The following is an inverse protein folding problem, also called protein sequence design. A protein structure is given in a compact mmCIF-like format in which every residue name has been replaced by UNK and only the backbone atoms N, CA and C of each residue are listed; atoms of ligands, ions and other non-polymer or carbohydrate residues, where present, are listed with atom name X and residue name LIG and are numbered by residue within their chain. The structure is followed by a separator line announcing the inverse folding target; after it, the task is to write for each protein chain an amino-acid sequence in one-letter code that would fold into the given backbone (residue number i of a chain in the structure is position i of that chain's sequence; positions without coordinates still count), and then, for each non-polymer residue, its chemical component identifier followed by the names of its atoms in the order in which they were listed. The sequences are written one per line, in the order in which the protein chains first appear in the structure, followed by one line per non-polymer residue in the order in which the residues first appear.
data_IF_011130520173
#
_entry.id   IF_011130520173
#
_cell.length_a   1.000
_cell.length_b   1.000
_cell.length_c   1.000
_cell.angle_alpha   90.00
_cell.angle_beta   90.00
_cell.angle_gamma   90.00
#
_symmetry.space_group_name_H-M   'P 1'
#
loop_
_entity.id
_entity.type
_entity.pdbx_description
1 polymer ?
#
# COMPACT_ATOMS: atom_id res chain seq x y z
N UNK A 1 32.85 9.72 12.08
CA UNK A 1 32.08 9.61 13.58
C UNK A 1 31.10 9.54 13.93
N UNK A 2 31.03 7.78 14.59
CA UNK A 2 30.24 7.10 14.76
C UNK A 2 29.20 7.42 16.11
N UNK A 3 28.44 8.91 16.05
CA UNK A 3 27.38 9.18 16.45
C UNK A 3 26.08 8.01 16.63
N UNK A 4 26.24 7.08 17.87
CA UNK A 4 25.32 5.88 18.27
C UNK A 4 23.69 6.95 18.17
N UNK A 5 22.83 6.05 17.38
CA UNK A 5 21.69 6.60 17.42
C UNK A 5 21.23 6.65 19.26
N UNK A 6 21.03 7.90 19.82
CA UNK A 6 20.08 7.28 21.03
C UNK A 6 19.31 6.89 21.20
N UNK A 7 19.27 5.77 21.90
CA UNK A 7 18.08 5.32 21.83
C UNK A 7 17.13 6.17 22.59
N UNK A 8 16.24 6.80 22.28
CA UNK A 8 15.51 7.36 22.85
C UNK A 8 14.52 6.85 23.25
N UNK A 9 15.04 7.14 24.69
CA UNK A 9 13.67 6.75 25.97
C UNK A 9 12.57 6.79 25.05
N UNK A 10 11.55 5.59 24.96
CA UNK A 10 9.93 5.92 24.83
C UNK A 10 9.03 6.44 25.31
N UNK A 11 8.62 7.17 24.43
CA UNK A 11 7.36 8.35 25.42
C UNK A 11 6.48 7.38 25.95
N UNK A 12 6.62 7.61 27.21
CA UNK A 12 6.18 7.01 28.08
C UNK A 12 4.25 6.84 27.87
N UNK A 13 3.79 5.98 27.79
CA UNK A 13 2.18 5.62 28.08
C UNK A 13 1.42 6.41 29.00
N UNK A 14 2.02 6.78 30.00
CA UNK A 14 1.45 7.74 31.04
C UNK A 14 2.08 9.16 30.60
N UNK A 15 2.58 9.86 29.70
CA UNK A 15 2.86 10.71 28.66
C UNK A 15 1.57 11.08 28.09
N UNK A 16 1.25 10.10 27.65
CA UNK A 16 -0.09 10.39 26.09
C UNK A 16 -1.14 10.37 26.84
N UNK A 17 -1.31 9.41 28.11
CA UNK A 17 -2.20 9.40 29.31
C UNK A 17 -2.59 10.63 29.69
N UNK A 18 -1.35 11.48 30.22
CA UNK A 18 -1.52 12.67 30.63
C UNK A 18 -2.13 14.15 29.52
N UNK A 19 -1.47 13.65 28.31
CA UNK A 19 -2.16 14.58 27.27
C UNK A 19 -3.47 14.27 26.94
N UNK A 20 -4.06 13.19 26.84
CA UNK A 20 -5.57 13.03 27.02
C UNK A 20 -6.13 13.28 27.88
N UNK A 21 -5.75 13.50 29.46
CA UNK A 21 -6.62 14.33 30.25
C UNK A 21 -6.71 15.68 30.49
N UNK A 22 -5.26 16.12 30.00
CA UNK A 22 -5.40 17.72 29.94
C UNK A 22 -6.19 17.93 28.73
N UNK A 23 -6.49 17.46 27.33
CA UNK A 23 -7.31 17.79 26.76
C UNK A 23 -9.07 17.71 27.40
N UNK A 24 -9.07 16.93 28.06
CA UNK A 24 -10.43 16.49 28.56
C UNK A 24 -10.85 17.85 29.66
N UNK A 25 -9.14 18.25 30.57
CA UNK A 25 -9.72 19.29 31.74
C UNK A 25 -9.75 20.75 30.84
N UNK A 26 -8.93 20.78 29.33
CA UNK A 26 -9.67 22.25 28.28
C UNK A 26 -11.00 22.28 28.14
N UNK A 27 -11.89 21.39 28.15
CA UNK A 27 -13.15 21.19 27.33
C UNK A 27 -13.48 20.17 26.23
N UNK A 28 -12.80 19.36 26.22
CA UNK A 28 -13.36 17.94 25.10
C UNK A 28 -14.02 17.27 25.97
N UNK A 29 -15.17 16.65 25.71
CA UNK A 29 -15.30 15.59 25.99
C UNK A 29 -15.36 14.13 25.35
N UNK A 30 -14.15 14.20 24.64
CA UNK A 30 -13.12 12.67 24.55
C UNK A 30 -12.17 13.29 23.66
N UNK A 31 -11.04 12.32 24.09
CA UNK A 31 -9.76 12.94 23.39
C UNK A 31 -9.06 11.47 23.28
N UNK A 32 -8.03 11.58 22.13
CA UNK A 32 -6.88 10.48 21.72
C UNK A 32 -5.87 11.47 21.15
N UNK A 33 -4.76 10.69 21.84
CA UNK A 33 -3.05 11.20 20.95
C UNK A 33 -2.35 10.02 20.42
N UNK A 34 -2.01 10.47 19.43
CA UNK A 34 -1.26 9.26 18.80
C UNK A 34 0.21 9.80 18.35
N UNK A 35 0.90 8.80 18.95
CA UNK A 35 2.84 9.14 18.57
C UNK A 35 3.40 8.67 17.45
N UNK A 36 3.77 9.34 16.52
CA UNK A 36 4.89 8.44 15.93
C UNK A 36 6.42 8.81 15.84
N UNK A 37 7.39 7.94 16.22
CA UNK A 37 8.71 8.06 16.04
C UNK A 37 9.02 6.97 14.92
N UNK A 38 9.72 7.90 13.83
CA UNK A 38 10.33 7.15 12.71
C UNK A 38 11.88 7.52 12.39
N UNK A 39 12.72 6.57 11.75
CA UNK A 39 14.06 6.93 11.45
C UNK A 39 14.26 6.31 10.03
N UNK A 40 14.64 6.65 9.16
CA UNK A 40 14.89 6.36 8.06
C UNK A 40 16.41 6.53 7.47
N UNK A 41 17.21 5.68 6.81
CA UNK A 41 18.57 6.01 5.94
C UNK A 41 18.29 5.55 4.57
N UNK A 42 18.59 6.06 3.66
CA UNK A 42 18.18 6.10 2.17
C UNK A 42 19.76 6.36 1.55
N UNK A 43 20.54 5.31 0.98
CA UNK A 43 21.31 5.59 -0.34
C UNK A 43 20.92 5.51 -1.61
N UNK A 44 21.25 6.11 -2.47
CA UNK A 44 20.92 6.13 -4.10
C UNK A 44 22.34 6.01 -4.78
N UNK A 45 22.43 5.26 -5.61
CA UNK A 45 23.84 5.12 -6.67
C UNK A 45 23.39 5.60 -7.91
N UNK A 46 24.35 6.13 -8.84
CA UNK A 46 23.47 6.29 -10.20
C UNK A 46 25.41 5.83 -11.27
N UNK A 47 25.27 5.29 -12.17
CA UNK A 47 26.32 4.91 -12.83
C UNK A 47 27.92 4.57 -12.30
N UNK A 48 27.41 3.95 -11.56
CA UNK A 48 28.97 3.36 -9.96
C UNK A 48 28.94 4.35 -9.28
N UNK A 49 28.32 5.51 -9.06
CA UNK A 49 28.77 6.65 -8.00
C UNK A 49 27.73 6.84 -7.41
N UNK A 50 27.92 7.25 -6.08
CA UNK A 50 27.21 7.92 -5.05
C UNK A 50 26.41 8.89 -5.36
N UNK A 51 25.11 9.07 -5.50
CA UNK A 51 24.26 10.31 -6.00
C UNK A 51 23.64 10.69 -5.05
N UNK A 52 22.97 10.05 -3.54
CA UNK A 52 22.63 11.02 -2.81
C UNK A 52 22.42 9.96 -1.34
N UNK A 53 22.36 10.50 -0.26
CA UNK A 53 22.64 10.31 1.13
C UNK A 53 21.30 10.95 2.01
N UNK A 54 20.31 10.39 1.78
CA UNK A 54 18.90 10.73 2.77
C UNK A 54 18.72 10.10 4.05
N UNK A 55 18.94 10.76 5.37
CA UNK A 55 18.59 10.04 6.64
C UNK A 55 17.48 11.12 7.24
N UNK A 56 16.42 10.99 7.90
CA UNK A 56 15.18 11.07 8.08
C UNK A 56 15.09 10.83 9.73
N UNK A 57 15.11 11.29 10.29
CA UNK A 57 14.57 11.63 12.09
C UNK A 57 13.00 12.06 12.57
N UNK A 58 12.25 11.36 12.46
CA UNK A 58 10.91 12.61 13.39
C UNK A 58 10.46 11.90 14.52
N UNK A 59 9.98 12.47 15.11
CA UNK A 59 9.14 12.45 16.38
C UNK A 59 7.47 13.63 16.39
N UNK A 60 6.49 12.84 16.15
CA UNK A 60 5.63 13.57 16.06
C UNK A 60 4.41 13.48 16.89
N UNK A 61 3.49 14.23 17.43
CA UNK A 61 2.07 14.07 18.33
C UNK A 61 1.61 14.68 17.21
N UNK A 62 -0.34 13.53 17.44
CA UNK A 62 -1.19 13.96 17.11
C UNK A 62 -1.90 14.02 18.19
N UNK A 63 -2.78 14.86 17.84
CA UNK A 63 -3.99 15.26 19.37
C UNK A 63 -5.71 15.34 18.46
N UNK A 64 -6.46 14.12 18.73
CA UNK A 64 -8.09 14.72 18.07
C UNK A 64 -8.58 14.92 19.36
N UNK A 65 -9.90 16.05 19.37
CA UNK A 65 -10.58 15.83 20.63
C UNK A 65 -12.00 16.01 19.70
N UNK A 66 -13.07 15.67 20.73
CA UNK A 66 -14.69 15.59 20.26
C UNK A 66 -14.97 16.59 21.20
N UNK A 67 -15.74 17.48 20.81
CA UNK A 67 -16.87 18.20 21.62
C UNK A 67 -18.11 18.37 20.73
N UNK A 68 -19.26 18.09 21.43
CA UNK A 68 -20.76 17.54 20.98
C UNK A 68 -20.17 16.89 19.81
N UNK A 69 -21.10 17.25 18.49
CA UNK A 69 -20.90 16.47 17.45
C UNK A 69 -19.51 17.44 16.72
N UNK A 70 -18.89 17.80 17.30
CA UNK A 70 -17.83 18.63 16.57
C UNK A 70 -16.34 17.53 17.25
N UNK A 71 -15.42 17.87 15.65
CA UNK A 71 -13.93 17.64 16.15
C UNK A 71 -12.74 17.94 15.49
N UNK A 72 -12.24 18.27 15.68
CA UNK A 72 -10.66 18.62 14.90
C UNK A 72 -9.28 17.96 15.63
N UNK A 73 -8.25 17.84 14.52
CA UNK A 73 -6.70 17.28 14.88
C UNK A 73 -6.36 17.83 14.26
N UNK A 74 -4.57 18.36 15.34
CA UNK A 74 -3.92 18.92 14.91
C UNK A 74 -2.10 18.01 15.17
N UNK A 75 -1.11 18.29 14.43
CA UNK A 75 0.01 17.26 15.30
C UNK A 75 0.83 18.56 15.15
N UNK A 76 2.10 17.91 15.61
CA UNK A 76 3.54 18.75 15.90
C UNK A 76 4.72 18.02 16.50
N UNK A 77 5.84 18.76 15.85
CA UNK A 77 6.82 17.29 16.44
C UNK A 77 7.77 18.35 17.76
N UNK A 78 6.95 20.08 18.33
CA UNK A 78 7.58 20.28 19.74
C UNK A 78 6.95 19.17 21.04
N UNK A 79 7.74 18.38 21.12
CA UNK A 79 6.71 17.65 22.46
C UNK A 79 7.46 18.35 23.47
N UNK A 80 7.95 19.37 23.97
CA UNK A 80 8.12 19.54 25.10
C UNK A 80 6.52 20.03 26.03
N UNK A 81 6.90 20.04 26.89
CA UNK A 81 5.73 20.45 27.71
C UNK A 81 4.97 21.58 27.42
N UNK A 82 5.72 23.13 27.34
CA UNK A 82 4.97 24.09 26.30
C UNK A 82 4.28 23.81 25.11
N UNK A 83 4.93 22.91 24.28
CA UNK A 83 4.12 22.45 23.05
C UNK A 83 3.22 21.52 23.04
N UNK A 84 3.09 20.63 23.81
CA UNK A 84 1.83 20.08 23.97
C UNK A 84 1.09 20.47 24.55
N UNK A 85 1.39 21.72 25.69
CA UNK A 85 0.14 22.14 26.27
C UNK A 85 -0.42 23.33 25.27
N UNK A 86 0.26 23.96 23.60
CA UNK A 86 -0.15 25.03 22.91
C UNK A 86 -0.70 23.95 21.93
N UNK A 87 -0.25 22.99 21.85
CA UNK A 87 -1.48 21.80 20.82
C UNK A 87 -2.62 21.68 21.06
N UNK A 88 -2.78 21.37 22.66
CA UNK A 88 -4.09 20.82 23.14
C UNK A 88 -5.04 22.25 23.24
N UNK A 89 -4.43 23.40 23.36
CA UNK A 89 -5.17 24.58 23.27
C UNK A 89 -5.68 24.83 21.99
N UNK A 90 -4.55 24.70 21.31
CA UNK A 90 -5.62 24.77 19.91
C UNK A 90 -6.20 23.71 18.85
N UNK A 91 -6.13 22.42 19.49
CA UNK A 91 -6.87 21.52 18.92
C UNK A 91 -8.09 21.73 19.23
N UNK A 92 -8.81 22.25 20.50
CA UNK A 92 -9.82 22.20 21.85
C UNK A 92 -10.54 23.64 20.89
N UNK A 93 -9.48 24.80 21.10
CA UNK A 93 -10.25 26.23 20.34
C UNK A 93 -10.90 26.05 18.24
N UNK A 94 -10.28 24.93 17.81
CA UNK A 94 -10.39 24.53 16.63
C UNK A 94 -11.71 23.57 16.57
N UNK A 95 -11.79 22.87 17.91
CA UNK A 95 -13.01 21.36 17.60
C UNK A 95 -14.10 22.75 18.19
N UNK A 96 -14.53 23.47 19.04
CA UNK A 96 -15.20 24.80 19.39
C UNK A 96 -15.56 25.29 18.36
N UNK A 97 -14.93 26.14 16.74
CA UNK A 97 -15.17 26.33 16.07
C UNK A 97 -15.53 25.19 14.58
N UNK A 98 -15.46 23.92 14.92
CA UNK A 98 -15.35 23.32 13.72
C UNK A 98 -17.25 22.86 13.36
N UNK A 99 -17.48 22.83 12.17
CA UNK A 99 -18.52 22.29 12.03
C UNK A 99 -19.26 21.22 12.46
N UNK A 100 -20.90 20.84 12.75
CA UNK A 100 -21.37 19.69 13.03
C UNK A 100 -20.97 18.22 12.34
N UNK A 101 -20.53 17.32 12.95
CA UNK A 101 -20.74 16.20 12.35
C UNK A 101 -20.68 14.74 12.95
N UNK A 102 -22.27 14.78 12.87
CA UNK A 102 -22.96 13.47 13.53
C UNK A 102 -22.19 11.97 13.77
N UNK A 103 -21.61 11.93 12.71
CA UNK A 103 -20.70 10.73 12.92
C UNK A 103 -19.23 10.92 13.52
N UNK A 104 -19.09 11.49 14.08
CA UNK A 104 -17.18 11.79 14.83
C UNK A 104 -17.42 10.70 16.27
N UNK A 105 -16.37 10.39 16.78
CA UNK A 105 -16.50 10.13 17.61
C UNK A 105 -15.32 8.77 18.20
N UNK A 106 -15.01 8.35 19.21
CA UNK A 106 -14.11 7.23 19.75
C UNK A 106 -15.00 5.92 19.19
N UNK A 107 -14.02 5.22 18.83
CA UNK A 107 -14.17 3.97 18.42
C UNK A 107 -15.30 3.47 19.90
N UNK A 108 -16.20 2.48 20.02
CA UNK A 108 -16.87 1.81 20.51
C UNK A 108 -16.48 0.81 21.86
N UNK A 109 -16.19 1.20 23.13
CA UNK A 109 -15.51 0.06 23.61
C UNK A 109 -15.33 -1.48 23.53
N UNK A 110 -16.46 -2.11 23.35
CA UNK A 110 -16.64 -3.14 23.23
C UNK A 110 -15.96 -3.89 21.85
N UNK A 111 -15.51 -2.77 20.78
CA UNK A 111 -14.71 -2.92 19.69
C UNK A 111 -13.02 -2.86 19.71
N UNK A 112 -12.42 -2.27 20.80
CA UNK A 112 -11.26 -1.91 21.43
C UNK A 112 -10.53 -2.93 21.75
N UNK A 113 -9.68 -2.92 20.51
CA UNK A 113 -8.09 -4.12 21.09
C UNK A 113 -7.81 -4.33 22.35
N UNK A 114 -8.07 -5.72 22.85
CA UNK A 114 -7.36 -6.00 24.53
C UNK A 114 -6.28 -6.86 24.16
N UNK A 115 -5.13 -6.59 24.89
CA UNK A 115 -3.98 -7.63 25.11
C UNK A 115 -4.12 -8.54 25.66
N UNK A 116 -3.26 -9.74 25.62
CA UNK A 116 -2.24 -9.25 24.79
C UNK A 116 -2.38 -9.86 23.27
N UNK A 117 -1.61 -8.71 22.44
CA UNK A 117 -1.79 -9.05 21.02
C UNK A 117 -0.44 -9.80 20.80
N UNK A 118 -1.19 -10.29 19.49
CA UNK A 118 -0.09 -11.63 18.66
C UNK A 118 1.24 -10.73 18.15
N UNK A 119 2.67 -11.48 18.33
CA UNK A 119 3.61 -11.49 18.18
C UNK A 119 3.59 -11.16 16.53
N UNK A 120 3.27 -10.40 15.99
CA UNK A 120 3.65 -10.19 14.49
C UNK A 120 4.95 -10.37 13.36
N UNK A 121 6.50 -10.20 14.51
CA UNK A 121 7.42 -10.28 13.96
C UNK A 121 7.86 -8.62 13.20
N UNK A 122 7.20 -8.04 13.61
CA UNK A 122 7.16 -6.64 12.68
C UNK A 122 8.28 -6.01 12.50
N UNK A 123 8.99 -6.26 13.46
CA UNK A 123 10.80 -5.26 13.65
C UNK A 123 11.35 -5.77 13.94
N UNK A 124 12.67 -5.76 13.15
CA UNK A 124 14.38 -6.18 13.05
C UNK A 124 14.89 -5.20 13.83
N UNK A 125 15.69 -5.72 15.03
CA UNK A 125 16.64 -4.65 15.39
C UNK A 125 17.63 -4.44 14.83
N UNK A 126 18.06 -5.19 13.44
CA UNK A 126 19.33 -4.45 12.54
C UNK A 126 19.20 -2.98 12.02
N UNK A 127 19.97 -2.22 12.30
CA UNK A 127 20.05 -0.96 11.77
C UNK A 127 21.31 -0.95 10.96
N UNK A 128 21.00 -0.39 9.31
CA UNK A 128 21.85 -0.62 8.24
C UNK A 128 22.64 0.84 8.42
N UNK A 129 24.39 1.15 8.11
CA UNK A 129 24.63 2.10 7.61
C UNK A 129 24.85 2.57 6.57
N UNK A 130 25.13 3.94 5.98
CA UNK A 130 25.79 4.26 4.63
C UNK A 130 26.24 3.48 3.88
N UNK A 131 27.11 2.74 4.39
CA UNK A 131 28.37 2.02 3.47
C UNK A 131 27.63 0.88 3.02
N UNK A 132 26.75 0.44 3.94
CA UNK A 132 26.30 -1.23 3.69
C UNK A 132 24.93 -1.00 2.40
N UNK A 133 24.26 0.26 2.78
CA UNK A 133 23.42 0.19 2.30
C UNK A 133 23.85 0.91 0.65
N UNK A 134 24.88 2.03 0.76
CA UNK A 134 25.68 1.56 -0.70
C UNK A 134 26.23 0.84 -1.84
N UNK A 135 26.77 -0.31 -0.78
CA UNK A 135 27.73 -1.58 -1.26
C UNK A 135 26.23 -2.32 -2.19
N UNK A 136 25.21 -2.44 -1.23
CA UNK A 136 24.06 -2.87 -1.48
C UNK A 136 23.31 -2.44 -2.98
N UNK A 137 23.33 -1.05 -3.37
CA UNK A 137 22.80 -0.38 -4.43
C UNK A 137 24.12 -0.42 -5.72
N UNK A 138 25.10 0.04 -5.45
CA UNK A 138 26.12 -0.41 -6.43
C UNK A 138 26.30 -2.02 -6.63
N UNK A 139 25.58 -3.55 -6.35
CA UNK A 139 26.20 -4.15 -6.48
C UNK A 139 24.59 -4.72 -7.11
N UNK A 140 23.60 -4.12 -6.39
CA UNK A 140 22.15 -3.89 -7.75
C UNK A 140 22.51 -3.04 -9.14
N UNK A 141 22.89 -2.53 -9.00
CA UNK A 141 23.18 -1.65 -10.38
C UNK A 141 24.53 -1.64 -11.48
N UNK A 142 25.16 -2.42 -10.83
CA UNK A 142 26.46 -3.29 -11.26
C UNK A 142 25.91 -4.11 -12.01
N UNK A 143 24.94 -5.15 -11.35
CA UNK A 143 24.51 -6.32 -11.96
C UNK A 143 23.48 -6.33 -13.36
N UNK A 144 22.71 -5.21 -12.82
CA UNK A 144 21.79 -4.60 -13.87
C UNK A 144 22.55 -3.72 -14.87
N UNK A 145 23.44 -3.17 -15.21
CA UNK A 145 23.78 -2.78 -16.21
C UNK A 145 25.15 -3.98 -16.59
N UNK A 146 25.32 -4.63 -16.32
CA UNK A 146 25.96 -6.06 -16.77
C UNK A 146 25.24 -7.01 -17.48
N UNK A 147 24.27 -6.92 -17.88
CA UNK A 147 22.83 -7.73 -18.89
C UNK A 147 23.20 -7.13 -20.05
N UNK A 148 23.19 -8.00 -20.95
CA UNK A 148 23.31 -7.33 -22.00
C UNK A 148 21.94 -7.23 -23.04
N UNK A 149 22.50 -5.84 -23.59
CA UNK A 149 21.73 -4.60 -24.39
C UNK A 149 21.25 -3.37 -23.14
N UNK A 150 21.31 -3.64 -21.85
CA UNK A 150 21.30 -2.21 -20.95
C UNK A 150 22.53 -1.08 -21.46
N UNK A 151 21.56 -0.67 -21.77
CA UNK A 151 22.73 0.81 -22.69
C UNK A 151 23.11 2.19 -21.47
N UNK A 152 22.12 2.04 -20.28
CA UNK A 152 22.12 3.03 -19.16
C UNK A 152 21.27 2.79 -17.94
N UNK A 153 21.70 3.68 -16.98
CA UNK A 153 21.17 3.52 -15.44
C UNK A 153 20.39 4.96 -15.28
N UNK A 154 19.41 4.60 -14.72
CA UNK A 154 18.80 5.39 -13.84
C UNK A 154 18.73 5.24 -12.45
N UNK A 155 19.71 4.31 -11.94
CA UNK A 155 20.43 4.27 -10.68
C UNK A 155 19.76 2.97 -9.74
N UNK A 156 20.47 2.84 -9.08
CA UNK A 156 19.42 1.77 -7.60
C UNK A 156 19.89 2.60 -6.50
N UNK A 157 18.77 2.13 -5.41
CA UNK A 157 18.94 2.58 -4.31
C UNK A 157 18.61 1.63 -3.28
N UNK A 158 19.20 1.55 -1.59
CA UNK A 158 18.91 0.97 -0.88
C UNK A 158 18.25 1.98 0.76
N UNK A 159 17.81 1.16 1.28
CA UNK A 159 16.99 1.96 2.02
C UNK A 159 17.01 0.59 3.16
N UNK A 160 16.90 1.50 4.54
CA UNK A 160 16.39 0.98 6.23
C UNK A 160 15.74 2.07 6.67
N UNK A 161 14.62 1.37 7.15
CA UNK A 161 14.17 2.27 8.20
C UNK A 161 13.35 1.50 9.33
N UNK A 162 12.96 2.77 10.51
CA UNK A 162 11.91 1.85 11.82
C UNK A 162 11.11 3.05 12.09
N UNK A 163 10.24 2.35 13.17
CA UNK A 163 9.16 3.32 13.30
C UNK A 163 8.47 2.57 14.82
N UNK A 164 7.49 3.70 15.36
CA UNK A 164 6.98 3.51 16.44
C UNK A 164 5.47 3.86 16.35
N UNK A 165 4.74 3.45 16.42
CA UNK A 165 3.25 4.07 16.47
C UNK A 165 2.83 4.00 17.85
N UNK A 166 2.22 4.63 18.77
CA UNK A 166 1.78 4.72 19.90
C UNK A 166 -0.17 5.47 19.79
N UNK A 167 -0.97 5.11 20.40
CA UNK A 167 -2.21 5.52 20.96
C UNK A 167 -2.68 5.33 22.15
N UNK A 168 -3.14 6.43 22.09
CA UNK A 168 -3.76 6.85 23.42
C UNK A 168 -5.71 7.33 23.71
N UNK A 169 -6.35 6.99 24.05
CA UNK A 169 -7.71 7.33 24.11
C UNK A 169 -8.12 7.54 25.34
N UNK A 170 -9.09 8.96 25.76
CA UNK A 170 -10.16 9.02 26.41
C UNK A 170 -10.55 7.73 27.35
N UNK A 171 -11.14 6.92 26.20
CA UNK A 171 -12.24 5.44 27.04
C UNK A 171 -10.94 4.69 27.61
N UNK A 172 -9.52 4.72 27.75
CA UNK A 172 -8.95 4.27 28.34
C UNK A 172 -8.23 2.77 27.68
N UNK A 173 -8.43 3.16 25.86
CA UNK A 173 -7.27 2.03 25.14
C UNK A 173 -6.33 2.91 24.85
N UNK A 174 -4.88 1.99 25.63
CA UNK A 174 -3.53 2.27 25.30
C UNK A 174 -3.07 1.00 24.26
N UNK A 175 -2.03 1.24 23.15
CA UNK A 175 -1.66 0.56 22.50
C UNK A 175 -0.38 1.17 21.68
N UNK A 176 0.37 0.02 21.38
CA UNK A 176 1.59 0.37 20.45
C UNK A 176 2.01 -0.63 19.92
N UNK A 177 2.93 -0.32 18.48
CA UNK A 177 3.56 -1.09 18.03
C UNK A 177 4.58 -0.68 17.35
N UNK A 178 5.71 -1.58 17.15
CA UNK A 178 6.77 -1.43 16.25
C UNK A 178 6.72 -2.08 14.79
N UNK A 179 7.92 -0.89 14.07
CA UNK A 179 7.75 -1.59 12.89
C UNK A 179 9.24 -1.42 12.22
N UNK A 180 9.92 -2.50 11.35
CA UNK A 180 11.15 -1.84 10.64
C UNK A 180 11.15 -2.65 9.13
N UNK A 181 11.47 -1.82 7.87
CA UNK A 181 11.50 -1.91 6.40
C UNK A 181 13.04 -1.65 6.14
N UNK A 182 13.32 -3.48 5.28
CA UNK A 182 14.71 -2.77 4.24
C UNK A 182 13.72 -2.96 2.96
N UNK A 183 14.32 -2.28 2.18
CA UNK A 183 14.24 -2.27 0.61
C UNK A 183 15.62 -1.98 -0.40
N UNK A 184 15.56 -2.58 -1.40
CA UNK A 184 16.41 -2.44 -2.60
C UNK A 184 15.79 -2.30 -4.17
N UNK A 185 16.14 -1.46 -4.85
CA UNK A 185 15.41 -1.39 -6.21
C UNK A 185 16.63 -1.04 -7.21
N UNK A 186 16.51 -1.52 -8.44
CA UNK A 186 17.41 -0.84 -9.26
C UNK A 186 16.37 -0.95 -10.73
N UNK A 187 17.03 0.45 -11.57
CA UNK A 187 16.23 0.43 -12.54
C UNK A 187 17.16 1.13 -13.97
N UNK A 188 17.46 0.26 -15.13
CA UNK A 188 18.16 0.95 -16.01
C UNK A 188 17.50 0.97 -17.46
N UNK A 189 18.04 1.18 -18.12
CA UNK A 189 17.29 1.15 -19.95
C UNK A 189 18.34 0.44 -20.79
N UNK A 190 17.39 -0.27 -21.80
CA UNK A 190 18.02 -1.06 -22.79
C UNK A 190 17.43 -0.85 -24.14
N UNK A 191 18.17 -1.00 -25.20
CA UNK A 191 17.88 -0.32 -26.53
C UNK A 191 18.62 0.42 -26.84
N UNK A 192 18.68 1.43 -27.75
CA UNK A 192 19.44 2.13 -28.71
C UNK A 192 19.09 3.99 -28.56
N UNK A 193 19.75 4.44 -29.15
CA UNK A 193 19.17 5.65 -29.47
C UNK A 193 17.86 6.15 -30.03
N UNK A 194 17.24 5.80 -30.66
CA UNK A 194 15.81 5.56 -31.27
C UNK A 194 14.68 4.98 -30.66
N UNK A 195 15.07 3.84 -30.17
CA UNK A 195 14.10 2.99 -28.53
C UNK A 195 15.04 2.97 -27.75
N UNK A 196 13.89 3.42 -26.55
CA UNK A 196 15.04 3.28 -25.15
C UNK A 196 13.50 2.67 -23.99
N UNK A 197 14.07 1.56 -23.66
CA UNK A 197 12.82 1.00 -22.68
C UNK A 197 13.10 0.71 -21.55
N UNK A 198 12.44 1.49 -20.14
CA UNK A 198 12.79 0.89 -18.64
C UNK A 198 12.59 -0.22 -18.23
N UNK A 199 13.92 -0.61 -17.44
CA UNK A 199 13.39 -2.10 -16.49
C UNK A 199 13.85 -1.84 -15.08
N UNK A 200 12.63 -1.80 -14.04
CA UNK A 200 12.72 -2.23 -12.87
C UNK A 200 12.37 -3.13 -12.68
N UNK A 201 13.21 -3.24 -11.25
CA UNK A 201 13.01 -4.06 -9.99
C UNK A 201 13.18 -4.19 -8.92
N UNK A 202 12.47 -4.14 -7.47
CA UNK A 202 12.29 -3.67 -6.32
C UNK A 202 11.62 -4.94 -5.48
N UNK A 203 12.23 -4.82 -4.08
CA UNK A 203 11.64 -5.24 -3.32
C UNK A 203 12.10 -4.64 -1.66
N UNK A 204 10.86 -4.65 -1.05
CA UNK A 204 10.81 -4.14 0.34
C UNK A 204 10.27 -5.30 1.70
N UNK A 205 11.16 -5.48 2.67
CA UNK A 205 10.81 -6.71 3.66
C UNK A 205 10.97 -5.98 5.38
N UNK A 206 10.05 -6.86 5.88
CA UNK A 206 10.44 -6.77 7.49
C UNK A 206 11.48 -6.81 7.87
N UNK A 207 11.99 -8.00 7.80
CA UNK A 207 13.19 -8.42 7.80
C UNK A 207 14.54 -8.50 7.03
N UNK A 208 15.62 -7.94 7.30
CA UNK A 208 16.42 -8.13 6.37
C UNK A 208 16.89 -9.13 6.24
N UNK A 209 17.21 -10.35 6.61
CA UNK A 209 16.96 -11.50 6.01
C UNK A 209 16.28 -12.02 4.79
N UNK A 210 14.74 -11.71 4.77
CA UNK A 210 14.29 -11.95 3.82
C UNK A 210 14.44 -11.09 2.76
N UNK A 211 14.95 -10.12 2.59
CA UNK A 211 15.47 -9.26 1.33
C UNK A 211 15.88 -10.17 0.29
N UNK A 212 15.81 -10.21 -0.71
CA UNK A 212 16.40 -11.12 -2.15
C UNK A 212 17.66 -10.53 -2.28
N UNK A 213 18.72 -10.69 -2.65
CA UNK A 213 20.17 -10.60 -2.73
C UNK A 213 20.10 -9.07 -4.23
N UNK A 214 20.80 -8.10 -3.65
CA UNK A 214 20.98 -6.79 -4.84
C UNK A 214 21.04 -7.57 -5.78
N UNK A 215 21.61 -8.59 -6.31
CA UNK A 215 22.48 -8.79 -7.83
C UNK A 215 21.12 -9.71 -8.13
N UNK A 216 20.65 -10.51 -7.52
CA UNK A 216 18.90 -11.27 -8.27
C UNK A 216 17.92 -9.92 -8.68
N UNK A 217 17.80 -8.47 -7.46
CA UNK A 217 17.01 -7.42 -8.11
C UNK A 217 17.60 -6.87 -9.19
N UNK A 218 19.04 -6.61 -9.32
CA UNK A 218 19.96 -5.67 -10.55
C UNK A 218 19.48 -6.92 -12.04
N UNK A 219 19.88 -7.88 -11.84
CA UNK A 219 19.50 -8.91 -13.31
C UNK A 219 18.19 -9.08 -13.16
N UNK A 220 16.91 -9.07 -12.27
CA UNK A 220 15.63 -8.72 -12.96
C UNK A 220 14.82 -7.61 -13.56
N UNK A 221 15.90 -6.11 -13.01
CA UNK A 221 15.62 -5.24 -13.30
C UNK A 221 15.82 -4.79 -15.22
N UNK A 222 17.53 -5.77 -15.35
CA UNK A 222 18.27 -5.71 -16.65
C UNK A 222 17.41 -6.42 -17.63
N UNK A 223 17.08 -7.66 -17.38
CA UNK A 223 16.13 -9.00 -17.94
C UNK A 223 14.87 -8.10 -18.53
N UNK A 224 14.04 -7.14 -17.73
CA UNK A 224 13.20 -6.50 -17.99
C UNK A 224 13.25 -5.48 -18.97
N UNK A 225 13.99 -4.76 -18.91
CA UNK A 225 14.61 -3.84 -19.64
C UNK A 225 15.00 -4.12 -21.46
N UNK A 226 15.12 -5.60 -21.75
CA UNK A 226 16.34 -5.67 -22.61
C UNK A 226 14.90 -6.59 -23.11
N UNK A 227 13.81 -6.87 -22.48
CA UNK A 227 12.83 -7.64 -22.89
C UNK A 227 11.67 -7.11 -23.62
N UNK A 228 11.77 -5.71 -23.04
CA UNK A 228 10.59 -4.42 -23.87
C UNK A 228 11.08 -3.84 -25.45
N UNK A 229 12.51 -4.01 -25.19
CA UNK A 229 12.79 -3.47 -26.67
C UNK A 229 12.59 -3.88 -27.89
N UNK A 230 12.46 -2.77 -28.93
CA UNK A 230 11.71 -3.42 -29.97
C UNK A 230 10.51 -3.73 -30.08
N UNK A 231 9.61 -2.99 -28.50
CA UNK A 231 8.21 -2.63 -28.90
C UNK A 231 7.59 -1.88 -29.99
N UNK A 232 6.22 -2.55 -30.57
CA UNK A 232 5.63 -1.95 -31.63
C UNK A 232 4.25 -1.75 -31.07
N UNK A 233 3.32 -0.98 -31.96
CA UNK A 233 1.93 -0.76 -31.86
C UNK A 233 1.47 -1.50 -32.54
N UNK A 234 0.46 -2.36 -32.07
CA UNK A 234 -0.37 -3.02 -32.59
C UNK A 234 -1.59 -2.04 -33.06
N UNK A 235 -2.49 -2.68 -34.09
CA UNK A 235 -4.02 -2.35 -34.48
C UNK A 235 -4.96 -1.99 -33.24
N UNK A 236 -5.91 -1.38 -33.05
CA UNK A 236 -6.65 -0.94 -32.30
C UNK A 236 -7.85 -2.85 -32.58
N UNK A 237 -8.41 -3.51 -31.39
CA UNK A 237 -8.78 -4.29 -31.03
C UNK A 237 -9.39 -4.54 -30.12
N UNK A 238 -9.92 -5.84 -30.11
CA UNK A 238 -10.25 -6.26 -28.64
C UNK A 238 -9.63 -7.74 -28.47
N UNK A 239 -9.35 -8.16 -27.04
CA UNK A 239 -8.22 -9.40 -26.84
C UNK A 239 -8.41 -9.42 -25.60
N UNK A 240 -8.25 -10.77 -25.08
CA UNK A 240 -7.40 -10.92 -24.30
C UNK A 240 -6.68 -10.22 -23.67
N UNK A 241 -6.66 -10.16 -22.22
CA UNK A 241 -5.21 -9.09 -21.68
C UNK A 241 -4.82 -9.99 -20.31
N UNK A 242 -3.57 -10.71 -20.06
CA UNK A 242 -2.93 -11.06 -18.99
C UNK A 242 -2.13 -9.78 -18.59
N UNK A 243 -2.30 -9.59 -17.16
CA UNK A 243 -1.68 -8.74 -16.87
C UNK A 243 -0.79 -9.08 -15.14
N UNK A 244 0.45 -9.17 -15.89
CA UNK A 244 1.90 -9.68 -14.76
C UNK A 244 1.37 -9.34 -13.33
N UNK A 245 1.82 -10.80 -12.65
CA UNK A 245 1.18 -10.62 -11.00
C UNK A 245 1.89 -9.16 -10.25
N UNK A 246 3.18 -8.71 -10.75
CA UNK A 246 3.41 -7.36 -10.11
C UNK A 246 2.70 -6.35 -10.45
N UNK A 247 1.90 -6.43 -11.44
CA UNK A 247 1.04 -5.20 -12.20
C UNK A 247 -0.68 -5.33 -11.67
N UNK A 248 -0.55 -7.07 -11.62
CA UNK A 248 -2.06 -7.67 -11.49
C UNK A 248 -2.82 -6.70 -10.28
N UNK A 249 -2.31 -6.43 -9.08
CA UNK A 249 -2.75 -5.80 -8.12
C UNK A 249 -3.21 -4.23 -8.44
N UNK A 250 -2.78 -3.42 -9.23
CA UNK A 250 -3.40 -2.52 -10.30
C UNK A 250 -4.83 -2.28 -9.80
N UNK A 251 -5.37 -3.56 -10.25
CA UNK A 251 -7.06 -4.20 -10.57
C UNK A 251 -7.54 -3.92 -9.42
N UNK A 252 -6.89 -4.08 -8.39
CA UNK A 252 -7.18 -4.25 -6.74
C UNK A 252 -7.03 -2.44 -6.09
N UNK A 253 -6.56 -1.98 -6.49
CA UNK A 253 -6.93 -0.09 -5.95
C UNK A 253 -7.57 0.38 -6.30
N UNK A 254 -8.59 -0.12 -7.44
CA UNK A 254 -10.20 0.00 -7.58
C UNK A 254 -10.97 -0.28 -6.92
N UNK A 255 -11.05 -1.81 -6.54
CA UNK A 255 -11.81 -1.96 -5.33
C UNK A 255 -11.44 -1.88 -4.47
N UNK A 256 -10.18 -1.59 -4.01
CA UNK A 256 -10.31 -0.99 -2.41
C UNK A 256 -10.89 0.33 -2.72
N UNK A 257 -10.59 1.32 -3.55
CA UNK A 257 -11.98 2.63 -3.68
C UNK A 257 -12.72 2.51 -3.79
N UNK A 258 -13.95 1.47 -4.43
CA UNK A 258 -14.94 1.51 -4.59
C UNK A 258 -15.77 0.69 -3.63
N UNK A 259 -14.50 0.06 -2.19
CA UNK A 259 -15.49 -0.82 -1.23
C UNK A 259 -15.04 0.23 0.43
N UNK A 260 -14.05 1.19 -0.03
CA UNK A 260 -13.75 2.27 1.00
C UNK A 260 -15.36 3.26 1.73
N UNK A 261 -15.73 2.68 2.99
CA UNK A 261 -16.62 3.04 3.77
C UNK A 261 -16.81 4.82 3.34
N UNK A 262 -15.92 5.25 3.39
CA UNK A 262 -16.13 6.86 3.51
C UNK A 262 -16.85 6.83 1.85
N UNK A 263 -16.25 6.52 0.90
CA UNK A 263 -16.75 6.57 -0.59
C UNK A 263 -18.23 6.05 -0.67
N UNK A 264 -18.69 4.88 -0.22
CA UNK A 264 -19.85 4.09 -0.16
C UNK A 264 -21.14 5.06 0.95
N UNK A 265 -20.47 5.72 1.82
CA UNK A 265 -21.03 6.32 2.68
C UNK A 265 -21.64 8.15 1.98
N UNK A 266 -20.54 8.42 0.76
CA UNK A 266 -21.23 9.62 0.37
C UNK A 266 -21.76 9.39 -1.09
N UNK A 267 -21.96 8.07 -1.32
CA UNK A 267 -22.53 7.53 -2.14
C UNK A 267 -21.88 7.50 -4.03
N UNK A 268 -20.24 7.66 -3.86
CA UNK A 268 -19.52 8.26 -4.67
C UNK A 268 -18.49 6.66 -4.88
N UNK A 269 -19.72 5.35 -4.90
CA UNK A 269 -18.71 4.38 -5.22
C UNK A 269 -19.55 3.47 -6.43
N UNK A 270 -19.16 3.02 -7.72
CA UNK A 270 -19.15 2.10 -8.53
C UNK A 270 -19.62 0.71 -7.51
N UNK A 271 -19.31 -0.04 -6.66
CA UNK A 271 -19.86 -0.73 -6.09
C UNK A 271 -20.67 -0.54 -4.59
N UNK A 272 -21.32 0.26 -4.54
CA UNK A 272 -21.87 0.86 -3.32
C UNK A 272 -23.12 0.11 -3.32
N UNK A 273 -24.01 -0.38 -3.92
CA UNK A 273 -25.26 -1.49 -4.36
C UNK A 273 -24.91 -2.96 -4.24
N UNK A 274 -23.56 -3.10 -3.74
CA UNK A 274 -22.62 -4.53 -4.12
C UNK A 274 -22.62 -5.29 -3.13
N UNK A 275 -22.65 -4.67 -1.63
CA UNK A 275 -22.64 -5.80 -0.53
C UNK A 275 -23.48 -7.12 -0.37
N UNK A 276 -23.02 -7.94 -0.25
CA UNK A 276 -23.87 -9.53 -0.22
C UNK A 276 -24.36 -10.14 -1.86
N UNK A 277 -23.77 -9.18 -2.43
CA UNK A 277 -23.83 -9.78 -4.26
C UNK A 277 -22.42 -10.13 -4.53
N UNK A 278 -22.53 -10.72 -6.24
CA UNK A 278 -21.85 -11.37 -6.81
C UNK A 278 -20.98 -9.95 -7.89
N UNK A 279 -19.59 -9.69 -7.64
CA UNK A 279 -18.74 -8.37 -8.37
C UNK A 279 -17.77 -9.56 -9.04
N UNK A 280 -17.15 -10.78 -8.55
CA UNK A 280 -16.45 -11.31 -9.25
C UNK A 280 -17.05 -12.87 -9.91
N UNK A 281 -16.08 -13.67 -10.58
CA UNK A 281 -16.24 -14.52 -11.29
C UNK A 281 -16.34 -15.76 -10.01
N UNK A 282 -16.92 -16.49 -10.07
CA UNK A 282 -17.53 -17.77 -9.24
C UNK A 282 -15.43 -18.35 -8.49
N UNK A 283 -15.46 -18.32 -7.64
CA UNK A 283 -14.07 -19.16 -7.42
C UNK A 283 -12.83 -17.97 -6.95
N UNK A 284 -13.33 -16.71 -7.08
CA UNK A 284 -12.61 -15.81 -6.70
C UNK A 284 -12.38 -15.34 -5.47
N UNK A 285 -11.61 -15.24 -4.48
CA UNK A 285 -11.20 -14.86 -3.57
C UNK A 285 -10.52 -13.73 -3.27
N UNK A 286 -10.77 -13.09 -2.68
CA UNK A 286 -9.89 -11.97 -1.89
C UNK A 286 -9.99 -11.59 -0.43
N UNK A 287 -8.89 -12.26 0.24
CA UNK A 287 -8.72 -11.99 1.70
C UNK A 287 -7.80 -10.80 1.74
N UNK A 288 -8.34 -10.48 3.55
CA UNK A 288 -7.17 -9.16 3.73
C UNK A 288 -6.67 -10.37 5.30
N UNK A 289 -5.89 -9.80 5.76
CA UNK A 289 -4.98 -10.30 6.65
C UNK A 289 -4.24 -9.17 7.46
N UNK A 290 -5.01 -8.65 8.89
CA UNK A 290 -3.70 -7.69 9.48
C UNK A 290 -2.87 -8.20 10.74
N UNK A 291 -2.97 -9.83 10.30
CA UNK A 291 -2.06 -10.47 11.60
C UNK A 291 -0.84 -11.18 10.74
N UNK A 292 -0.70 -11.30 9.95
CA UNK A 292 0.26 -11.73 8.64
C UNK A 292 1.48 -11.82 9.22
N UNK A 293 2.32 -12.47 9.58
CA UNK A 293 4.02 -12.20 10.53
C UNK A 293 4.41 -12.23 9.11
N UNK A 294 4.98 -10.66 9.71
CA UNK A 294 6.13 -9.98 9.08
C UNK A 294 5.66 -9.02 7.72
N UNK A 295 4.59 -9.31 7.83
CA UNK A 295 3.55 -8.76 6.55
C UNK A 295 3.54 -6.64 6.58
N UNK A 296 3.67 -6.56 5.64
CA UNK A 296 4.12 -5.33 5.16
C UNK A 296 3.00 -4.15 5.55
N UNK A 297 1.80 -4.73 5.85
CA UNK A 297 0.73 -4.14 6.31
C UNK A 297 -0.18 -4.62 7.41
N UNK A 298 0.60 -5.54 8.21
CA UNK A 298 -0.08 -6.03 9.61
C UNK A 298 0.54 -4.89 10.98
N UNK A 299 -0.51 -5.08 11.52
CA UNK A 299 -0.97 -4.53 12.99
C UNK A 299 -1.67 -5.13 13.64
N UNK A 300 -1.38 -4.91 15.36
CA UNK A 300 -2.05 -5.59 16.30
C UNK A 300 -3.55 -4.91 16.15
N UNK A 301 -3.77 -3.56 15.98
CA UNK A 301 -4.97 -3.07 15.94
C UNK A 301 -5.33 -1.75 14.70
N UNK A 302 -6.15 -1.25 13.69
CA UNK A 302 -6.15 -0.45 13.46
C UNK A 302 -6.00 0.99 14.01
N UNK A 303 -6.00 1.88 13.31
CA UNK A 303 -5.17 3.22 13.99
C UNK A 303 -6.66 4.10 14.64
N UNK A 304 -7.59 3.48 15.25
CA UNK A 304 -8.64 3.56 16.15
C UNK A 304 -8.36 2.98 17.44
N UNK A 305 -7.60 2.11 17.02
CA UNK A 305 -7.69 1.16 18.47
C UNK A 305 -8.58 0.18 18.28
N UNK A 306 -9.35 0.05 17.38
CA UNK A 306 -10.02 -1.26 17.04
C UNK A 306 -9.80 -2.49 16.72
N UNK A 307 -9.56 -3.74 17.02
CA UNK A 307 -9.53 -5.24 17.25
C UNK A 307 -9.56 -5.51 15.30
N UNK A 308 -8.62 -5.57 14.80
CA UNK A 308 -8.85 -6.13 13.62
C UNK A 308 -8.30 -7.63 13.86
N UNK A 309 -9.30 -8.12 12.49
CA UNK A 309 -9.01 -9.47 12.03
C UNK A 309 -9.27 -9.92 10.89
N UNK A 310 -8.57 -11.29 10.61
CA UNK A 310 -8.16 -11.42 8.95
C UNK A 310 -9.96 -12.27 8.63
N UNK A 311 -9.99 -11.20 7.40
CA UNK A 311 -11.63 -11.61 6.91
C UNK A 311 -11.40 -11.85 4.99
N UNK A 312 -12.41 -12.34 4.26
CA UNK A 312 -12.37 -12.45 2.81
C UNK A 312 -13.14 -10.91 2.55
N UNK A 313 -12.60 -10.22 1.91
CA UNK A 313 -13.26 -9.38 1.05
C UNK A 313 -14.11 -9.26 0.37
N UNK A 314 -13.90 -10.50 -1.27
CA UNK A 314 -14.39 -11.47 -1.69
C UNK A 314 -14.43 -12.69 -1.54
N UNK A 315 -15.42 -13.52 -1.36
CA UNK A 315 -15.72 -14.88 -0.86
C UNK A 315 -16.35 -15.87 -2.23
N UNK A 316 -15.80 -16.27 -2.83
CA UNK A 316 -16.37 -17.51 -4.10
C UNK A 316 -17.25 -16.31 -4.77
N UNK A 317 -16.66 -15.11 -5.22
CA UNK A 317 -17.15 -14.30 -6.25
C UNK A 317 -18.15 -13.00 -5.63
N UNK A 318 -18.41 -12.99 -4.21
CA UNK A 318 -19.08 -12.11 -3.46
C UNK A 318 -18.59 -11.18 -2.44
N UNK A 319 -18.82 -10.14 -2.71
CA UNK A 319 -18.37 -9.14 -1.85
C UNK A 319 -19.47 -9.09 -0.17
N UNK A 320 -18.17 -9.36 0.54
CA UNK A 320 -18.83 -9.62 1.66
C UNK A 320 -18.79 -8.52 2.93
N UNK A 321 -17.70 -7.39 3.12
CA UNK A 321 -17.72 -6.47 3.26
C UNK A 321 -17.22 -5.37 3.36
N UNK A 322 -17.74 -3.97 3.94
CA UNK A 322 -16.82 -2.48 3.62
C UNK A 322 -15.20 -2.85 4.10
N UNK A 323 -14.78 -2.00 3.92
CA UNK A 323 -13.43 -1.26 4.75
C UNK A 323 -14.30 -0.03 5.66
N UNK A 324 -14.24 -0.61 6.74
CA UNK A 324 -15.21 0.86 7.68
C UNK A 324 -14.19 1.00 8.50
N UNK A 325 -13.98 2.54 8.82
CA UNK A 325 -13.55 3.45 9.96
C UNK A 325 -15.35 3.21 10.98
N UNK A 326 -14.98 4.16 11.99
CA UNK A 326 -15.69 4.63 12.89
C UNK A 326 -16.83 5.30 12.40
N UNK A 327 -16.41 6.13 11.81
CA UNK A 327 -17.36 7.50 10.98
C UNK A 327 -18.34 6.48 10.19
N UNK A 328 -17.45 6.50 8.90
CA UNK A 328 -18.03 5.50 8.23
C UNK A 328 -19.25 4.27 8.34
N UNK A 329 -18.52 4.14 9.14
CA UNK A 329 -19.82 2.65 10.07
C UNK A 329 -20.83 3.40 10.74
N UNK A 330 -20.44 4.26 11.34
CA UNK A 330 -22.23 5.05 12.18
C UNK A 330 -22.86 5.60 10.94
N UNK A 331 -22.11 6.10 9.88
CA UNK A 331 -23.02 6.97 8.67
C UNK A 331 -23.74 5.77 7.80
N UNK A 332 -23.17 4.65 7.85
CA UNK A 332 -23.85 3.28 7.01
C UNK A 332 -24.76 2.49 8.17
N UNK A 333 -24.84 2.94 9.38
CA UNK A 333 -25.65 2.47 10.52
C UNK A 333 -25.12 0.83 10.65
N UNK A 334 -23.73 0.90 10.47
CA UNK A 334 -22.85 -0.45 10.54
C UNK A 334 -21.95 -0.66 11.34
N UNK A 335 -21.47 -1.48 12.22
CA UNK A 335 -20.01 -1.61 12.60
C UNK A 335 -18.63 -1.59 12.26
N UNK A 336 -18.14 -0.84 12.89
CA UNK A 336 -16.52 -0.73 11.98
C UNK A 336 -15.73 -1.84 12.33
N UNK A 337 -15.16 -2.33 11.11
CA UNK A 337 -14.63 -3.33 10.64
C UNK A 337 -12.66 -3.42 11.02
N UNK A 338 -12.46 -2.38 11.87
CA UNK A 338 -10.80 -2.75 12.13
C UNK A 338 -9.81 -1.63 10.78
N UNK A 339 -10.82 -1.18 10.04
CA UNK A 339 -9.55 -0.64 8.81
C UNK A 339 -9.56 0.72 8.91
N UNK A 340 -9.79 1.51 9.86
CA UNK A 340 -9.40 2.81 10.22
C UNK A 340 -7.43 2.97 9.92
N UNK A 341 -7.36 3.66 9.13
CA UNK A 341 -5.70 4.27 8.54
C UNK A 341 -5.46 5.74 8.96
N UNK A 342 -5.29 6.30 9.22
CA UNK A 342 -4.64 7.64 9.84
C UNK A 342 -3.18 8.18 9.71
N UNK A 343 -2.58 9.48 9.33
CA UNK A 343 -1.75 10.29 9.92
C UNK A 343 -2.10 10.26 11.16
N UNK A 344 -1.20 11.41 11.77
CA UNK A 344 -1.22 12.42 12.88
C UNK A 344 -2.38 13.54 12.86
N UNK A 345 -2.24 13.99 11.90
CA UNK A 345 -2.96 15.58 11.57
C UNK A 345 -4.53 15.40 11.00
N UNK A 346 -4.87 14.15 11.03
CA UNK A 346 -6.41 14.18 10.40
C UNK A 346 -7.38 13.28 10.79
N UNK A 347 -8.34 12.93 10.68
CA UNK A 347 -9.17 12.27 11.29
C UNK A 347 -8.82 10.97 10.22
N UNK A 348 -9.34 9.42 10.79
CA UNK A 348 -9.19 8.28 10.15
C UNK A 348 -9.73 8.00 8.60
N UNK A 349 -9.01 7.81 7.37
CA UNK A 349 -9.41 6.87 6.15
C UNK A 349 -9.82 6.01 7.18
N UNK A 350 -9.79 4.68 5.49
CA UNK A 350 -9.75 3.29 5.73
C UNK A 350 -8.86 2.89 4.80
N UNK A 351 -8.16 1.67 4.60
CA UNK A 351 -7.46 1.07 4.46
C UNK A 351 -7.10 -0.63 4.86
N UNK A 352 -7.30 -1.92 3.52
CA UNK A 352 -6.80 -2.70 4.03
C UNK A 352 -5.32 -2.80 4.62
N UNK A 353 -4.95 -3.88 4.96
CA UNK A 353 -3.67 -4.69 5.62
C UNK A 353 -3.06 -5.18 4.65
N UNK A 354 -3.27 -6.83 4.64
CA UNK A 354 -2.61 -7.22 3.70
C UNK A 354 -3.08 -7.67 2.89
N UNK A 355 -4.00 -7.04 1.96
CA UNK A 355 -4.81 -7.68 0.63
C UNK A 355 -4.35 -8.62 -0.32
N UNK A 356 -4.97 -9.69 -0.48
CA UNK A 356 -4.57 -11.19 -1.51
C UNK A 356 -5.45 -11.29 -1.92
N UNK A 357 -5.64 -11.43 -3.61
CA UNK A 357 -6.18 -12.26 -4.59
C UNK A 357 -5.70 -13.54 -4.47
N UNK A 358 -6.67 -14.31 -3.78
CA UNK A 358 -6.03 -16.06 -3.99
C UNK A 358 -5.53 -16.54 -5.34
N UNK A 359 -4.87 -17.60 -5.25
CA UNK A 359 -4.47 -18.54 -6.96
C UNK A 359 -5.37 -19.03 -7.04
N UNK A 360 -5.57 -18.93 -8.32
CA UNK A 360 -6.19 -19.90 -8.70
C UNK A 360 -5.30 -21.30 -9.56
N UNK A 361 -5.53 -22.42 -10.49
CA UNK A 361 -4.78 -23.14 -10.60
C UNK A 361 -4.12 -23.69 -12.15
N UNK A 362 -3.86 -22.50 -12.99
CA UNK A 362 -3.31 -21.98 -14.15
C UNK A 362 -2.03 -21.22 -14.08
N UNK A 363 -0.76 -21.35 -14.24
CA UNK A 363 0.41 -21.08 -14.41
C UNK A 363 0.53 -19.88 -15.21
N UNK A 364 0.98 -18.77 -15.39
CA UNK A 364 1.08 -17.81 -16.64
C UNK A 364 1.11 -18.20 -18.29
N UNK A 365 1.53 -19.56 -18.44
CA UNK A 365 1.91 -20.15 -19.52
C UNK A 365 0.39 -20.57 -19.95
N UNK A 366 0.22 -21.11 -19.29
CA UNK A 366 -1.73 -22.05 -19.13
C UNK A 366 -2.52 -21.03 -19.19
N UNK A 367 -2.65 -19.87 -18.52
CA UNK A 367 -3.33 -18.99 -18.97
C UNK A 367 -3.41 -18.56 -20.66
N UNK A 368 -1.95 -18.17 -21.08
CA UNK A 368 -2.14 -17.30 -22.13
C UNK A 368 -2.27 -18.92 -23.58
N UNK A 369 -2.34 -19.46 -23.25
CA UNK A 369 -2.65 -21.07 -24.06
C UNK A 369 -4.39 -21.29 -24.22
N UNK A 370 -4.70 -20.96 -22.58
CA UNK A 370 -6.11 -21.12 -22.53
C UNK A 370 -6.92 -19.65 -23.30
N UNK A 371 -6.22 -18.37 -23.44
CA UNK A 371 -6.10 -17.22 -23.74
C UNK A 371 -6.44 -17.54 -25.59
N UNK A 372 -5.47 -17.92 -25.87
CA UNK A 372 -4.93 -18.22 -27.27
C UNK A 372 -3.87 -17.27 -27.74
N UNK A 373 -4.58 -16.27 -28.32
CA UNK A 373 -3.79 -14.30 -28.46
C UNK A 373 -4.12 -13.87 -27.65
N UNK A 374 -3.10 -12.85 -27.28
CA UNK A 374 -3.58 -11.79 -26.64
C UNK A 374 -2.30 -10.96 -26.49
N UNK A 375 -2.33 -10.16 -25.08
CA UNK A 375 -1.69 -9.21 -24.34
C UNK A 375 -1.27 -9.72 -23.11
N UNK A 376 0.16 -9.89 -22.64
CA UNK A 376 0.85 -10.05 -21.45
C UNK A 376 1.33 -8.53 -21.02
N UNK A 377 0.55 -7.92 -20.12
CA UNK A 377 0.96 -6.54 -19.66
C UNK A 377 1.70 -6.94 -18.81
N UNK A 378 3.30 -6.00 -19.04
CA UNK A 378 4.47 -5.65 -18.09
C UNK A 378 5.11 -4.61 -17.38
N UNK A 379 3.93 -3.37 -18.07
CA UNK A 379 4.15 -1.98 -18.08
C UNK A 379 2.99 -1.53 -17.54
N UNK A 380 2.73 -0.39 -16.89
CA UNK A 380 1.43 0.48 -16.73
C UNK A 380 1.80 1.59 -16.47
N UNK A 381 0.88 2.64 -16.96
CA UNK A 381 0.80 3.93 -16.48
C UNK A 381 -0.11 4.62 -16.98
N UNK A 382 -0.31 6.19 -16.71
CA UNK A 382 -1.65 7.09 -16.55
C UNK A 382 -3.00 6.60 -16.20
N UNK A 383 -3.38 5.55 -14.95
CA UNK A 383 -4.84 4.68 -15.04
C UNK A 383 -5.72 6.06 -14.88
N UNK A 384 -7.00 5.30 -15.47
CA UNK A 384 -7.94 6.43 -15.17
C UNK A 384 -9.39 5.86 -15.09
N UNK A 385 -9.79 5.90 -13.99
CA UNK A 385 -10.72 5.49 -13.37
C UNK A 385 -12.30 6.44 -12.71
N UNK A 386 -13.60 6.37 -13.36
CA UNK A 386 -14.82 7.02 -13.36
C UNK A 386 -15.28 6.29 -11.95
N UNK A 387 -15.27 6.51 -10.54
CA UNK A 387 -15.45 5.71 -9.70
C UNK A 387 -16.89 5.59 -9.12
N UNK A 388 -17.67 6.59 -10.13
CA UNK A 388 -18.96 6.25 -10.14
C UNK A 388 -19.45 5.05 -10.83
N UNK A 389 -18.77 5.23 -12.04
CA UNK A 389 -19.45 3.76 -13.16
C UNK A 389 -18.55 2.72 -13.46
N UNK A 390 -17.28 2.90 -12.47
CA UNK A 390 -16.27 1.85 -12.85
C UNK A 390 -15.86 1.73 -14.57
N UNK A 391 -15.45 2.99 -15.28
CA UNK A 391 -15.23 2.77 -16.31
C UNK A 391 -13.82 3.61 -16.22
N UNK A 392 -12.67 2.27 -16.97
CA UNK A 392 -11.33 2.57 -16.86
C UNK A 392 -10.48 2.17 -17.67
N UNK A 393 -9.46 2.92 -17.40
CA UNK A 393 -8.55 2.96 -18.58
C UNK A 393 -6.96 2.86 -18.07
N UNK A 394 -6.07 2.30 -19.05
CA UNK A 394 -4.42 2.14 -18.78
C UNK A 394 -3.73 2.33 -19.54
N UNK A 395 -2.49 2.99 -20.18
CA UNK A 395 -1.69 3.09 -21.11
C UNK A 395 -0.59 1.97 -20.33
N UNK A 396 -0.41 0.83 -21.30
CA UNK A 396 0.60 -0.66 -21.18
C UNK A 396 1.44 -0.24 -21.93
N UNK A 397 2.03 -1.16 -21.44
CA UNK A 397 3.43 -1.93 -23.03
C UNK A 397 3.54 -3.49 -21.90
N UNK A 398 3.50 -4.50 -23.08
CA UNK A 398 4.19 -5.82 -22.69
C UNK A 398 4.52 -6.40 -23.72
N UNK A 399 3.74 -7.76 -24.10
CA UNK A 399 4.05 -9.07 -25.35
C UNK A 399 3.03 -8.93 -25.91
N UNK A 400 2.86 -9.27 -27.20
CA UNK A 400 1.59 -9.69 -28.19
C UNK A 400 2.07 -11.07 -27.61
N UNK A 401 1.51 -12.36 -26.93
CA UNK A 401 1.27 -14.20 -27.01
C UNK A 401 0.40 -14.56 -28.49
N UNK A 402 1.02 -16.01 -28.66
CA UNK A 402 -0.02 -16.47 -29.55
C UNK A 402 0.21 -18.18 -29.25
N UNK A 403 -0.53 -19.06 -28.92
CA UNK A 403 -0.67 -20.05 -28.84
C UNK A 403 0.20 -20.37 -27.32
N UNK A 404 -0.03 -19.45 -26.18
CA UNK A 404 0.69 -19.72 -24.87
C UNK A 404 2.56 -19.35 -25.05
N UNK A 405 2.71 -18.50 -26.42
CA UNK A 405 4.50 -18.19 -26.65
C UNK A 405 4.35 -16.98 -27.01
N UNK A 406 5.70 -16.08 -26.08
CA UNK A 406 5.17 -14.57 -26.89
C UNK A 406 6.03 -14.54 -28.14
N UNK A 407 5.43 -13.50 -28.75
CA UNK A 407 5.80 -13.25 -30.20
C UNK A 407 5.99 -12.21 -30.53
N UNK A 408 5.72 -11.08 -29.50
CA UNK A 408 6.87 -9.79 -30.00
C UNK A 408 6.41 -8.56 -28.56
N UNK A 409 7.21 -7.97 -28.22
CA UNK A 409 7.07 -6.15 -27.30
C UNK A 409 5.62 -5.85 -28.19
N UNK A 410 5.07 -5.11 -27.31
CA UNK A 410 4.48 -4.65 -27.87
C UNK A 410 4.07 -2.73 -27.04
N UNK A 411 4.02 -1.72 -27.71
CA UNK A 411 4.73 -0.23 -26.79
C UNK A 411 3.47 0.45 -27.14
N UNK A 412 3.16 1.41 -26.43
CA UNK A 412 2.08 2.58 -25.95
C UNK A 412 0.77 1.82 -27.14
N UNK A 413 0.09 1.49 -25.78
CA UNK A 413 -1.67 0.63 -26.24
C UNK A 413 -1.99 0.74 -24.98
N UNK A 414 -3.34 1.60 -24.96
CA UNK A 414 -4.32 1.99 -24.09
C UNK A 414 -5.51 0.50 -23.76
N UNK A 415 -5.15 0.24 -22.55
CA UNK A 415 -6.23 -0.89 -22.66
C UNK A 415 -7.43 -0.10 -21.59
N UNK A 416 -8.89 -0.66 -22.02
CA UNK A 416 -10.12 -0.42 -21.68
C UNK A 416 -10.95 -1.19 -21.16
N UNK A 417 -12.02 -0.80 -20.41
CA UNK A 417 -13.13 -1.43 -19.87
C UNK A 417 -13.93 -0.97 -18.62
N UNK A 418 -14.83 -1.72 -18.21
CA UNK A 418 -15.64 -1.13 -17.04
C UNK A 418 -15.45 -2.40 -15.86
N UNK A 419 -15.23 -1.92 -14.61
CA UNK A 419 -14.30 -2.47 -14.20
C UNK A 419 -15.52 -3.68 -13.59
N UNK A 420 -16.45 -3.06 -13.13
CA UNK A 420 -17.35 -4.60 -12.64
C UNK A 420 -17.24 -6.01 -13.95
N UNK A 421 -17.36 -5.60 -15.11
CA UNK A 421 -17.03 -6.27 -15.95
C UNK A 421 -15.92 -7.07 -16.43
N UNK A 422 -15.08 -6.86 -16.05
CA UNK A 422 -13.32 -6.68 -15.67
C UNK A 422 -13.65 -7.93 -14.39
N UNK A 423 -14.12 -7.64 -13.60
CA UNK A 423 -14.20 -8.16 -12.11
C UNK A 423 -15.04 -9.29 -12.36
N UNK A 424 -16.09 -9.54 -13.22
CA UNK A 424 -17.32 -10.76 -13.32
C UNK A 424 -16.55 -11.62 -14.77
N UNK A 425 -15.35 -11.63 -15.31
CA UNK A 425 -14.42 -12.29 -15.51
C UNK A 425 -13.06 -12.41 -15.65
N UNK A 426 -12.88 -12.10 -14.44
CA UNK A 426 -11.13 -12.33 -13.78
C UNK A 426 -11.03 -13.53 -13.56
N UNK A 427 -9.47 -13.99 -13.91
CA UNK A 427 -9.52 -16.25 -13.88
C UNK A 427 -8.05 -15.30 -13.56
N UNK A 428 -7.76 -16.00 -12.15
CA UNK A 428 -6.35 -15.57 -11.37
C UNK A 428 -5.49 -16.77 -11.80
N UNK A 429 -4.05 -16.42 -11.79
CA UNK A 429 -3.25 -17.60 -12.14
C UNK A 429 -2.72 -18.17 -10.69
N UNK A 430 -1.51 -19.23 -11.08
CA UNK A 430 -1.49 -19.88 -9.96
C UNK A 430 0.17 -19.33 -9.16
N UNK A 431 0.18 -18.41 -9.91
CA UNK A 431 1.96 -17.74 -9.56
C UNK A 431 1.92 -16.63 -8.76
N UNK A 432 1.01 -16.69 -7.53
CA UNK A 432 0.97 -15.95 -6.64
C UNK A 432 2.87 -15.87 -5.95
N UNK A 433 2.97 -14.60 -5.85
CA UNK A 433 3.85 -14.22 -5.00
C UNK A 433 3.48 -13.08 -3.85
N UNK A 434 4.16 -12.89 -2.59
CA UNK A 434 4.24 -12.20 -1.71
C UNK A 434 5.27 -10.89 -1.71
N UNK A 435 4.46 -9.82 -2.24
CA UNK A 435 5.59 -8.77 -2.67
C UNK A 435 5.72 -7.64 -1.73
N UNK A 436 4.25 -7.09 -1.28
CA UNK A 436 3.87 -6.08 -0.37
C UNK A 436 2.44 -6.29 0.55
N UNK A 437 2.10 -5.00 0.43
CA UNK A 437 0.85 -5.29 1.48
C UNK A 437 -0.38 -5.55 0.39
N UNK A 438 -0.58 -5.63 -1.00
CA UNK A 438 -1.31 -5.72 -1.17
C UNK A 438 -0.68 -7.02 -2.62
N UNK A 439 -1.51 -8.33 -2.48
CA UNK A 439 -0.40 -9.34 -3.47
C UNK A 439 -1.54 -9.68 -4.55
N UNK A 440 -1.28 -10.34 -5.70
CA UNK A 440 -2.03 -10.84 -6.28
C UNK A 440 -1.15 -12.30 -7.42
N UNK A 441 -1.30 -12.84 -7.95
CA UNK A 441 -1.19 -13.71 -8.74
C UNK A 441 -1.03 -12.69 -10.32
N UNK A 442 -1.00 -13.43 -11.96
CA UNK A 442 -0.96 -13.15 -12.86
C UNK A 442 -2.24 -13.31 -12.95
N UNK A 443 -3.25 -11.85 -13.33
CA UNK A 443 -4.67 -12.05 -13.83
C UNK A 443 -4.94 -12.09 -15.64
N UNK A 444 -5.88 -13.27 -15.74
CA UNK A 444 -6.11 -12.96 -17.15
C UNK A 444 -7.77 -12.94 -17.30
N UNK A 445 -7.89 -11.71 -18.17
CA UNK A 445 -9.36 -10.93 -18.05
C UNK A 445 -9.27 -11.25 -19.89
N UNK A 446 -10.45 -12.09 -20.40
CA UNK A 446 -10.85 -11.90 -21.92
C UNK A 446 -11.57 -10.71 -21.93
N UNK A 447 -11.80 -10.35 -23.72
CA UNK A 447 -12.17 -9.34 -24.48
C UNK A 447 -11.94 -7.54 -23.58
N UNK A 448 -11.07 -7.20 -23.38
CA UNK A 448 -10.73 -6.46 -23.19
C UNK A 448 -10.76 -5.54 -24.32
N UNK A 449 -11.02 -4.24 -24.52
CA UNK A 449 -10.53 -3.06 -25.45
C UNK A 449 -9.38 -2.93 -25.67
N UNK A 450 -8.66 -2.45 -26.54
CA UNK A 450 -6.81 -2.47 -26.76
C UNK A 450 -7.28 -1.25 -27.70
N UNK A 451 -6.67 0.03 -27.95
CA UNK A 451 -6.41 1.17 -28.08
C UNK A 451 -4.63 1.09 -29.08
N UNK A 452 -4.73 1.36 -29.97
CA UNK A 452 -2.93 0.79 -30.58
C UNK A 452 -3.37 2.27 -31.72
N UNK A 453 -2.72 1.74 -32.87
CA UNK A 453 -2.83 2.80 -34.22
C UNK A 453 -4.37 3.07 -34.41
#
# INVERSE_FOLDING_TARGET
VRRRIRHIAPMDENLLNDMVAAARRAGADAAEVAYANRASLSVSVRLGALEEVEREESRDIGVRVFIGARQASVSGSDISAEGRAKLIERVVAMARLAPDDPYCGLAPRHRLATGPHADLDLYDPTEMGAEALEARALAAEETARGVEGVINSEGASASWSSSVWRLATSDGFFGDHRGASFSVGAQVIAGDASAMELGYEGRTTRWNEDLPTPESIGAEAGRRAVAAVGGRKIESTTAPVIFERRLATSLLGPLIGGISGPSVARGVSFLKDKLGKPVFARGVTITDDPHRRRGLGSSPFDDEGVANEPRSIIDDGVLTTWLLNVSSARQLGLETTGHASRGLAGPPGVSPSNLTLLPGTLDQAALMRDAGAGVLVTSMFGPSLNANTGDWSVGCSGHWFENGEIAYPVTEITVAGNLIDIYARLVPGSDLEIRGSSNSPSILVDGLAIAGK
#
